data_IF_483375235912
#
_entry.id   IF_483375235912
#
_cell.length_a   1.000
_cell.length_b   1.000
_cell.length_c   1.000
_cell.angle_alpha   90.00
_cell.angle_beta   90.00
_cell.angle_gamma   90.00
#
_symmetry.space_group_name_H-M   'P 1'
#
loop_
_entity.id
_entity.type
_entity.pdbx_description
1 polymer ?
#
# COMPACT_ATOMS: atom_id res chain seq x y z
N UNK A 1 -25.34 -7.82 33.26
CA UNK A 1 -25.46 -9.26 33.75
C UNK A 1 -24.53 -9.76 32.62
N UNK A 2 -24.23 -10.88 33.73
CA UNK A 2 -23.44 -11.84 33.27
C UNK A 2 -24.03 -12.66 32.83
N UNK A 3 -24.16 -12.62 31.12
CA UNK A 3 -24.44 -13.36 30.43
C UNK A 3 -24.38 -14.99 30.67
N UNK A 4 -25.15 -15.99 30.78
CA UNK A 4 -24.43 -17.55 30.37
C UNK A 4 -23.47 -18.38 30.39
N UNK A 5 -23.31 -19.65 31.08
CA UNK A 5 -22.05 -20.44 30.16
C UNK A 5 -22.05 -20.22 28.56
N UNK A 6 -20.29 -20.00 28.32
CA UNK A 6 -20.35 -20.38 26.91
C UNK A 6 -20.92 -22.02 26.20
N UNK A 7 -21.66 -21.35 24.70
CA UNK A 7 -22.67 -22.69 24.57
C UNK A 7 -20.77 -23.77 24.10
N UNK A 8 -21.76 -25.09 24.05
CA UNK A 8 -20.97 -25.89 23.53
C UNK A 8 -19.96 -26.04 22.44
N UNK A 9 -20.68 -25.08 21.57
CA UNK A 9 -20.38 -24.67 20.19
C UNK A 9 -18.89 -23.77 20.19
N UNK A 10 -19.15 -22.50 21.22
CA UNK A 10 -18.38 -21.38 21.67
C UNK A 10 -17.27 -22.24 22.23
N UNK A 11 -17.18 -23.40 23.08
CA UNK A 11 -16.48 -23.79 23.88
C UNK A 11 -15.52 -24.62 22.88
N UNK A 12 -15.85 -25.40 22.06
CA UNK A 12 -14.93 -25.32 20.87
C UNK A 12 -14.60 -25.03 20.06
N UNK A 13 -14.74 -23.50 19.82
CA UNK A 13 -14.04 -22.42 18.81
C UNK A 13 -13.27 -22.03 19.88
N UNK A 14 -13.15 -21.61 21.17
CA UNK A 14 -12.71 -21.53 22.02
C UNK A 14 -11.00 -21.64 22.15
N UNK A 15 -11.42 -23.72 22.16
CA UNK A 15 -10.59 -24.65 22.20
C UNK A 15 -9.47 -24.68 21.39
N UNK A 16 -10.20 -25.11 19.96
CA UNK A 16 -9.51 -24.96 18.50
C UNK A 16 -8.12 -23.41 18.59
N UNK A 17 -8.96 -22.38 19.03
CA UNK A 17 -8.23 -21.17 19.11
C UNK A 17 -6.60 -21.00 20.00
N UNK A 18 -7.10 -21.33 21.25
CA UNK A 18 -6.71 -22.14 22.12
C UNK A 18 -5.03 -22.97 21.82
N UNK A 19 -5.09 -23.79 20.81
CA UNK A 19 -4.11 -24.20 20.38
C UNK A 19 -4.02 -24.04 19.21
N UNK A 20 -3.79 -22.58 18.51
CA UNK A 20 -2.91 -21.43 17.96
C UNK A 20 -2.90 -20.53 18.50
N UNK A 21 -2.84 -20.51 20.21
CA UNK A 21 -2.07 -19.36 20.91
C UNK A 21 -3.17 -17.93 20.53
N UNK A 22 -4.05 -18.28 20.48
CA UNK A 22 -5.19 -17.05 20.02
C UNK A 22 -6.37 -17.18 21.48
N UNK A 23 -6.35 -16.53 22.36
CA UNK A 23 -7.10 -16.14 23.19
C UNK A 23 -8.24 -15.70 22.78
N UNK A 24 -9.73 -15.89 23.27
CA UNK A 24 -10.97 -15.68 22.89
C UNK A 24 -11.99 -16.06 23.79
N UNK A 25 -12.57 -15.06 23.96
CA UNK A 25 -14.12 -15.11 25.23
C UNK A 25 -15.26 -15.45 24.39
N UNK A 26 -16.00 -16.28 25.24
CA UNK A 26 -17.66 -16.48 24.24
C UNK A 26 -18.27 -15.02 24.11
N UNK A 27 -18.15 -13.81 25.05
CA UNK A 27 -18.69 -12.24 24.70
C UNK A 27 -18.07 -11.98 23.25
N UNK A 28 -17.06 -11.98 23.56
CA UNK A 28 -16.01 -11.64 22.39
C UNK A 28 -16.72 -12.57 20.53
N UNK A 29 -16.78 -13.74 20.70
CA UNK A 29 -17.55 -14.45 19.92
C UNK A 29 -19.35 -13.94 19.36
N UNK A 30 -20.02 -13.87 20.36
CA UNK A 30 -21.46 -13.60 20.94
C UNK A 30 -21.41 -12.05 20.17
N UNK A 31 -20.47 -10.88 20.28
CA UNK A 31 -20.36 -9.64 20.12
C UNK A 31 -20.09 -9.52 18.44
N UNK A 32 -18.90 -10.28 17.94
CA UNK A 32 -18.83 -10.69 16.41
C UNK A 32 -19.94 -11.17 15.82
N UNK A 33 -20.50 -12.39 16.06
CA UNK A 33 -22.10 -12.60 15.38
C UNK A 33 -22.87 -11.33 15.39
N UNK A 34 -23.24 -10.74 16.85
CA UNK A 34 -23.71 -9.83 16.80
C UNK A 34 -24.09 -8.49 15.91
N UNK A 35 -22.37 -8.22 15.56
CA UNK A 35 -22.41 -7.31 14.48
C UNK A 35 -22.18 -7.68 13.06
N UNK A 36 -22.38 -9.40 12.41
CA UNK A 36 -22.56 -10.07 11.31
C UNK A 36 -21.24 -10.30 11.02
N UNK A 37 -20.25 -9.98 11.60
CA UNK A 37 -18.61 -10.69 11.60
C UNK A 37 -18.16 -12.27 11.75
N UNK A 38 -18.82 -12.45 12.26
CA UNK A 38 -18.95 -14.07 12.52
C UNK A 38 -19.99 -15.00 12.38
N UNK A 39 -20.08 -15.97 11.21
CA UNK A 39 -21.55 -16.59 10.88
C UNK A 39 -21.82 -17.39 11.89
N UNK A 40 -23.19 -17.47 12.32
CA UNK A 40 -24.13 -18.16 13.30
C UNK A 40 -23.99 -19.79 12.97
N UNK A 41 -23.96 -20.43 13.85
CA UNK A 41 -24.04 -22.23 14.27
C UNK A 41 -25.53 -21.89 13.45
N UNK A 42 -24.63 -23.07 12.67
CA UNK A 42 -26.52 -23.53 12.24
C UNK A 42 -26.73 -24.55 13.33
N UNK A 43 -28.11 -24.10 13.79
CA UNK A 43 -28.80 -25.61 14.48
C UNK A 43 -29.67 -26.40 13.99
N UNK A 44 -29.72 -27.64 14.12
CA UNK A 44 -30.65 -28.44 13.46
C UNK A 44 -31.60 -28.63 15.02
N UNK A 45 -33.19 -28.49 14.26
CA UNK A 45 -33.99 -28.91 15.88
C UNK A 45 -34.06 -30.25 16.02
N UNK A 46 -34.30 -30.61 17.33
CA UNK A 46 -33.88 -32.34 17.70
C UNK A 46 -35.59 -32.41 17.52
N UNK A 47 -36.73 -31.62 17.01
CA UNK A 47 -37.89 -32.00 16.92
C UNK A 47 -38.71 -30.65 18.33
N UNK A 48 -40.01 -31.35 18.38
CA UNK A 48 -41.45 -30.47 19.49
C UNK A 48 -40.73 -30.74 20.99
N UNK A 49 -40.21 -29.64 21.38
CA UNK A 49 -40.05 -29.96 22.63
C UNK A 49 -38.45 -30.43 23.26
N UNK A 50 -37.77 -30.74 22.07
CA UNK A 50 -36.19 -31.43 22.10
C UNK A 50 -35.14 -30.37 22.54
N UNK A 51 -35.73 -29.33 21.82
CA UNK A 51 -34.59 -27.95 21.33
C UNK A 51 -33.88 -27.92 20.04
N UNK A 52 -32.48 -27.09 20.53
CA UNK A 52 -31.95 -27.67 18.98
C UNK A 52 -30.38 -27.96 19.62
N UNK A 53 -29.66 -28.23 18.86
CA UNK A 53 -27.88 -29.04 18.80
C UNK A 53 -27.32 -28.12 17.23
N UNK A 54 -26.24 -28.35 18.06
CA UNK A 54 -25.33 -28.12 17.08
C UNK A 54 -24.36 -29.09 16.61
N UNK A 55 -24.44 -29.54 15.73
CA UNK A 55 -24.04 -31.11 15.05
C UNK A 55 -22.80 -30.84 15.09
N UNK A 56 -22.04 -30.30 14.39
CA UNK A 56 -21.04 -29.88 13.86
C UNK A 56 -20.58 -27.99 13.99
N UNK A 57 -19.49 -27.61 14.66
CA UNK A 57 -18.62 -26.33 14.37
C UNK A 57 -17.87 -26.24 12.99
N UNK A 58 -18.50 -25.04 12.29
CA UNK A 58 -18.24 -25.16 10.80
C UNK A 58 -16.72 -24.55 10.79
N UNK A 59 -15.45 -25.63 10.14
CA UNK A 59 -14.22 -24.77 9.74
C UNK A 59 -13.66 -23.31 9.84
N UNK A 60 -15.60 -22.71 8.99
CA UNK A 60 -15.23 -21.46 8.38
C UNK A 60 -15.54 -20.62 9.47
N UNK A 61 -16.23 -21.04 10.36
CA UNK A 61 -16.31 -19.63 11.49
C UNK A 61 -15.03 -20.08 13.21
N UNK A 62 -14.24 -21.49 12.37
CA UNK A 62 -12.66 -21.36 13.14
C UNK A 62 -11.75 -20.57 12.83
N UNK A 63 -12.36 -20.66 11.58
CA UNK A 63 -10.89 -19.58 10.81
C UNK A 63 -11.33 -17.96 11.04
N UNK A 64 -12.09 -17.79 10.55
CA UNK A 64 -12.80 -16.31 10.45
C UNK A 64 -12.50 -16.05 12.17
N UNK A 65 -13.23 -16.69 13.20
CA UNK A 65 -12.86 -16.37 14.55
C UNK A 65 -11.17 -16.52 14.57
N UNK A 66 -10.61 -16.60 14.47
CA UNK A 66 -8.84 -16.68 13.64
C UNK A 66 -8.74 -15.41 13.35
N UNK A 67 -8.88 -15.30 12.76
CA UNK A 67 -8.57 -13.68 11.27
C UNK A 67 -8.95 -12.53 12.29
N UNK A 68 -9.95 -12.86 13.06
CA UNK A 68 -10.86 -11.67 13.77
C UNK A 68 -9.90 -11.42 15.35
N UNK A 69 -9.75 -12.65 15.84
CA UNK A 69 -8.58 -12.38 17.48
C UNK A 69 -7.14 -11.97 16.41
N UNK A 70 -6.61 -12.32 15.45
CA UNK A 70 -5.16 -11.64 15.00
C UNK A 70 -5.58 -10.20 15.23
N UNK A 71 -6.16 -9.80 14.30
CA UNK A 71 -6.87 -8.21 14.01
C UNK A 71 -7.78 -7.40 14.76
N UNK A 72 -8.35 -7.82 15.64
CA UNK A 72 -9.33 -7.08 16.78
C UNK A 72 -8.74 -7.39 17.96
N UNK A 73 -7.52 -5.86 18.37
CA UNK A 73 -7.24 -5.77 20.02
C UNK A 73 -8.28 -4.58 20.38
N UNK A 74 -7.38 -4.92 21.52
CA UNK A 74 -8.11 -4.07 22.93
C UNK A 74 -8.18 -1.97 22.14
N UNK A 75 -9.06 -1.57 22.18
CA UNK A 75 -9.10 -0.39 22.21
C UNK A 75 -8.80 0.34 20.33
N UNK A 76 -8.60 -0.63 19.95
CA UNK A 76 -8.64 -0.29 18.39
C UNK A 76 -9.93 -0.55 17.39
N UNK A 77 -9.89 0.46 16.44
CA UNK A 77 -11.21 0.17 15.75
C UNK A 77 -11.55 -0.82 15.08
N UNK A 78 -12.56 -1.58 14.87
CA UNK A 78 -13.11 -2.67 14.29
C UNK A 78 -13.03 -2.94 12.97
N UNK A 79 -13.12 -1.47 12.28
CA UNK A 79 -13.12 -1.50 10.99
C UNK A 79 -11.65 -1.46 10.27
N UNK A 80 -10.39 -1.56 11.15
CA UNK A 80 -9.45 -1.15 10.86
C UNK A 80 -8.99 -2.44 10.73
N UNK A 81 -9.84 -3.38 11.65
CA UNK A 81 -9.15 -5.27 12.10
C UNK A 81 -9.97 -5.82 10.70
N UNK A 82 -11.05 -5.29 10.23
CA UNK A 82 -12.14 -5.80 8.97
C UNK A 82 -10.93 -5.35 7.63
N UNK A 83 -10.24 -4.12 7.18
CA UNK A 83 -9.93 -4.20 6.28
C UNK A 83 -8.25 -5.18 6.81
N UNK A 84 -7.22 -5.34 7.92
CA UNK A 84 -6.32 -6.30 8.43
C UNK A 84 -6.71 -7.65 7.71
N UNK A 85 -7.68 -8.35 7.58
CA UNK A 85 -8.59 -9.53 7.54
C UNK A 85 -8.75 -9.51 6.18
N UNK A 86 -9.41 -8.74 5.47
CA UNK A 86 -9.70 -8.68 4.14
C UNK A 86 -8.18 -8.83 2.98
N UNK A 87 -7.08 -8.12 3.79
CA UNK A 87 -6.29 -7.96 3.19
C UNK A 87 -5.15 -9.46 3.42
N UNK A 88 -5.41 -9.80 4.36
CA UNK A 88 -5.06 -11.27 4.60
C UNK A 88 -5.67 -12.51 3.89
N UNK A 89 -6.88 -12.27 3.78
CA UNK A 89 -7.33 -13.35 3.05
C UNK A 89 -7.23 -13.22 1.61
N UNK A 90 -6.78 -12.50 1.19
CA UNK A 90 -5.98 -11.82 -0.44
C UNK A 90 -4.32 -13.10 -0.85
N UNK A 91 -3.92 -12.69 0.59
CA UNK A 91 -2.27 -13.54 0.64
C UNK A 91 -2.74 -15.22 0.65
N UNK A 92 -1.48 -15.84 -0.22
CA UNK A 92 -1.51 -16.91 -0.17
C UNK A 92 -1.33 -17.57 1.19
N UNK A 93 -1.45 -18.83 1.32
CA UNK A 93 -1.45 -19.59 3.26
C UNK A 93 0.74 -19.33 3.94
N UNK A 94 0.48 -18.75 4.43
CA UNK A 94 1.89 -18.84 5.16
C UNK A 94 2.59 -19.83 5.16
N UNK A 95 1.97 -21.11 4.87
CA UNK A 95 2.97 -22.53 5.32
C UNK A 95 2.26 -23.52 4.38
N UNK A 96 2.98 -24.44 3.97
CA UNK A 96 2.52 -25.83 2.83
C UNK A 96 1.49 -26.46 3.99
N UNK A 97 -0.11 -26.21 3.35
CA UNK A 97 -0.89 -27.27 4.31
C UNK A 97 -1.88 -26.43 5.17
N UNK A 98 -0.85 -24.61 5.60
CA UNK A 98 -2.23 -23.97 6.48
C UNK A 98 -3.79 -23.60 5.38
N UNK A 99 -4.61 -23.47 6.29
CA UNK A 99 -6.01 -23.30 5.98
C UNK A 99 -5.76 -22.08 5.17
N UNK A 100 -6.22 -21.81 4.21
CA UNK A 100 -6.75 -19.93 3.83
C UNK A 100 -7.02 -19.25 4.75
N UNK A 101 -7.38 -18.50 4.60
CA UNK A 101 -7.70 -17.15 5.76
C UNK A 101 -9.17 -16.91 5.09
N UNK A 102 -10.24 -17.24 5.40
CA UNK A 102 -11.55 -16.90 4.90
C UNK A 102 -12.22 -15.65 4.34
N UNK A 103 -13.10 -15.27 3.41
CA UNK A 103 -13.01 -13.72 2.94
C UNK A 103 -13.93 -13.20 4.17
N UNK A 104 -13.79 -11.95 5.09
CA UNK A 104 -14.64 -11.10 5.86
C UNK A 104 -16.12 -10.73 4.96
N UNK A 105 -17.20 -10.77 5.77
CA UNK A 105 -17.90 -10.15 5.41
C UNK A 105 -17.96 -9.19 4.24
N UNK A 106 -18.38 -9.13 3.06
CA UNK A 106 -18.13 -7.62 1.81
C UNK A 106 -18.85 -6.70 2.25
N UNK A 107 -20.15 -6.58 3.02
CA UNK A 107 -20.60 -5.41 3.57
C UNK A 107 -19.91 -4.78 4.62
N UNK A 108 -19.51 -5.39 5.37
CA UNK A 108 -18.42 -5.28 6.27
C UNK A 108 -16.85 -4.41 6.10
N UNK A 109 -16.71 -4.94 4.95
CA UNK A 109 -15.14 -4.64 4.03
C UNK A 109 -15.67 -3.17 3.61
N UNK A 110 -17.16 -2.93 3.03
CA UNK A 110 -17.35 -1.67 2.50
C UNK A 110 -17.51 -0.91 3.36
N UNK A 111 -18.27 -1.32 4.50
CA UNK A 111 -18.12 -0.01 5.48
C UNK A 111 -16.88 0.44 5.64
N UNK A 112 -16.19 -0.39 6.00
CA UNK A 112 -14.51 -0.09 6.78
C UNK A 112 -13.97 0.62 5.71
N UNK A 113 -14.02 0.52 4.29
CA UNK A 113 -13.38 1.11 3.15
C UNK A 113 -13.56 2.65 2.99
N UNK A 114 -15.26 2.81 3.39
CA UNK A 114 -15.75 4.21 3.49
C UNK A 114 -15.47 4.74 4.41
N UNK A 115 -15.34 4.27 5.14
CA UNK A 115 -14.89 4.85 6.67
C UNK A 115 -13.65 5.26 7.13
N UNK A 116 -12.87 4.41 6.43
CA UNK A 116 -11.11 4.69 6.25
C UNK A 116 -10.81 6.17 5.20
N UNK A 117 -11.37 5.61 4.04
CA UNK A 117 -11.41 6.77 2.75
C UNK A 117 -11.63 8.29 2.94
N UNK A 118 -13.24 8.34 3.92
CA UNK A 118 -13.42 9.63 4.30
C UNK A 118 -12.84 10.32 5.14
N UNK A 119 -11.87 9.52 5.72
CA UNK A 119 -10.50 10.12 6.92
C UNK A 119 -9.41 9.91 6.34
N UNK A 120 -8.95 9.57 5.31
CA UNK A 120 -7.91 10.11 4.33
C UNK A 120 -7.21 10.97 4.68
N UNK A 121 -6.21 11.55 4.11
CA UNK A 121 -5.33 12.77 4.00
C UNK A 121 -5.83 12.47 2.37
N UNK A 122 -5.83 11.88 1.47
CA UNK A 122 -5.93 12.86 -0.05
C UNK A 122 -7.45 12.80 -0.15
N UNK A 123 -8.25 12.46 0.54
CA UNK A 123 -10.17 12.78 0.23
C UNK A 123 -10.00 13.99 0.98
N UNK A 124 -9.42 14.11 2.26
CA UNK A 124 -9.78 15.56 2.77
C UNK A 124 -8.80 17.00 2.08
N UNK A 125 -7.78 16.44 1.56
CA UNK A 125 -7.40 17.33 0.48
C UNK A 125 -8.18 17.53 -0.42
N UNK A 126 -8.48 16.41 -1.31
CA UNK A 126 -9.65 16.35 -2.09
C UNK A 126 -11.10 17.85 -2.21
N UNK A 127 -11.36 17.36 -0.34
CA UNK A 127 -12.46 18.22 -0.30
C UNK A 127 -12.06 19.42 -0.06
N UNK A 128 -10.66 19.76 0.77
CA UNK A 128 -10.21 21.02 0.51
C UNK A 128 -10.61 21.79 -0.60
N UNK A 129 -9.20 21.20 -1.42
CA UNK A 129 -9.62 21.56 -2.81
C UNK A 129 -10.84 22.36 -3.33
N UNK A 130 -11.95 21.32 -3.25
CA UNK A 130 -13.27 21.66 -3.65
C UNK A 130 -13.77 22.49 -2.86
N UNK A 131 -13.68 22.89 -1.81
CA UNK A 131 -13.97 24.01 -0.86
C UNK A 131 -12.92 25.56 -1.41
N UNK A 132 -11.98 25.56 -1.57
CA UNK A 132 -11.45 26.44 -2.23
C UNK A 132 -11.79 27.00 -3.41
N UNK A 133 -13.02 26.04 -4.64
CA UNK A 133 -12.95 26.61 -5.68
C UNK A 133 -14.31 27.82 -6.00
N UNK A 134 -13.36 28.77 -6.72
CA UNK A 134 -13.80 29.91 -6.66
C UNK A 134 -13.19 31.19 -6.06
N UNK A 135 -12.15 30.77 -4.77
CA UNK A 135 -11.65 31.80 -3.93
C UNK A 135 -10.00 32.30 -4.94
N UNK A 136 -9.98 32.13 -5.82
CA UNK A 136 -8.86 32.65 -6.71
C UNK A 136 -7.29 32.30 -5.74
N UNK A 137 -6.59 33.26 -5.65
CA UNK A 137 -5.02 32.66 -5.59
C UNK A 137 -5.34 32.63 -4.50
N UNK A 138 -5.32 33.70 -3.55
CA UNK A 138 -6.04 32.81 -2.11
C UNK A 138 -6.31 31.78 -1.90
N UNK A 139 -7.26 31.04 -2.27
CA UNK A 139 -7.59 29.97 -2.18
C UNK A 139 -6.87 28.76 -2.41
N UNK A 140 -6.13 28.75 -3.69
CA UNK A 140 -4.85 28.02 -4.07
C UNK A 140 -3.81 27.99 -3.07
N UNK A 141 -3.42 29.58 -2.26
CA UNK A 141 -2.06 29.54 -1.54
C UNK A 141 -2.60 28.85 -0.37
N UNK A 142 -4.00 28.59 0.20
CA UNK A 142 -4.73 27.98 1.31
C UNK A 142 -4.66 26.03 1.12
N UNK A 143 -4.68 25.96 -0.40
CA UNK A 143 -5.05 24.08 -0.30
C UNK A 143 -3.52 24.29 -0.45
N UNK A 144 -2.63 25.18 -0.84
CA UNK A 144 -0.58 24.60 -0.70
C UNK A 144 -0.01 24.10 0.61
N UNK A 145 -0.89 25.37 1.30
CA UNK A 145 -0.84 25.50 2.56
C UNK A 145 -1.00 24.01 3.65
N UNK A 146 -2.50 23.97 3.19
CA UNK A 146 -3.17 22.67 3.75
C UNK A 146 -2.16 21.62 3.83
N UNK A 147 -2.38 21.37 1.99
CA UNK A 147 -1.73 20.40 1.82
C UNK A 147 -0.18 19.88 2.23
N UNK A 148 0.77 20.93 2.32
CA UNK A 148 1.80 21.08 3.78
C UNK A 148 1.71 20.62 4.69
N UNK A 149 0.51 20.74 5.39
CA UNK A 149 0.67 20.00 6.88
C UNK A 149 -0.08 18.88 6.52
N UNK A 150 -0.78 18.45 5.68
CA UNK A 150 -1.67 17.34 5.79
C UNK A 150 -0.21 15.89 5.37
N UNK A 151 0.69 16.35 4.53
CA UNK A 151 1.24 15.64 3.97
C UNK A 151 2.81 15.19 4.67
N UNK A 152 3.31 16.36 5.24
CA UNK A 152 4.33 16.24 5.82
C UNK A 152 5.37 16.33 4.76
N UNK A 153 6.29 16.06 4.90
CA UNK A 153 7.73 15.98 4.22
C UNK A 153 7.92 14.35 3.66
N UNK A 154 6.94 14.49 2.56
CA UNK A 154 6.86 13.06 2.20
C UNK A 154 7.80 13.32 0.73
N UNK A 155 8.86 12.21 0.59
CA UNK A 155 9.63 12.16 -0.56
C UNK A 155 9.85 10.53 -1.27
N UNK A 156 9.25 10.79 -2.20
CA UNK A 156 8.94 9.60 -2.83
C UNK A 156 10.41 8.49 -3.25
N UNK A 157 10.22 7.18 -3.32
CA UNK A 157 11.29 6.54 -2.98
C UNK A 157 12.39 6.43 -4.76
N UNK A 158 14.11 6.48 -4.54
CA UNK A 158 14.70 6.67 -5.34
C UNK A 158 14.51 5.53 -6.24
N UNK A 159 15.29 5.61 -7.32
CA UNK A 159 14.57 4.56 -8.73
C UNK A 159 15.81 3.44 -7.80
N UNK A 160 15.04 2.30 -7.60
CA UNK A 160 16.36 1.23 -6.95
C UNK A 160 17.26 0.89 -8.24
N UNK A 161 17.37 0.58 -9.27
CA UNK A 161 18.32 0.62 -10.33
C UNK A 161 19.63 1.95 -9.54
N UNK A 162 18.87 2.96 -9.50
CA UNK A 162 20.19 3.82 -9.10
C UNK A 162 20.64 3.45 -7.80
N UNK A 163 20.20 3.14 -6.67
CA UNK A 163 20.12 2.50 -5.41
C UNK A 163 21.16 1.63 -5.65
N UNK A 164 20.82 0.32 -6.61
CA UNK A 164 21.93 -0.67 -6.84
C UNK A 164 23.15 -0.16 -7.35
N UNK A 165 23.35 0.80 -8.13
CA UNK A 165 24.45 1.13 -8.97
C UNK A 165 25.45 2.00 -7.73
N UNK A 166 24.40 2.86 -6.55
CA UNK A 166 25.30 3.87 -5.81
C UNK A 166 26.12 2.49 -4.66
N UNK A 167 25.11 1.46 -4.12
CA UNK A 167 25.62 0.53 -3.22
C UNK A 167 26.43 -0.70 -3.90
N UNK A 168 26.60 -0.66 -5.34
CA UNK A 168 27.76 -1.33 -6.06
C UNK A 168 28.95 -0.83 -6.02
N UNK A 169 28.87 0.54 -6.24
CA UNK A 169 29.89 1.48 -6.38
C UNK A 169 30.49 1.77 -5.05
N UNK A 170 30.01 1.53 -4.08
CA UNK A 170 30.42 1.78 -2.44
C UNK A 170 29.98 2.95 -1.87
N UNK A 171 29.08 3.83 -2.89
CA UNK A 171 28.93 5.41 -2.82
C UNK A 171 27.06 5.88 -2.07
N UNK A 172 27.26 6.99 -1.79
CA UNK A 172 25.86 7.43 -1.39
C UNK A 172 24.76 7.43 -2.74
N UNK A 173 23.81 7.32 -2.70
CA UNK A 173 22.91 7.28 -3.31
C UNK A 173 22.73 8.83 -3.87
N UNK A 174 22.62 9.70 -4.94
CA UNK A 174 22.53 11.06 -5.36
C UNK A 174 21.16 11.69 -4.62
N UNK A 175 21.53 13.14 -3.97
CA UNK A 175 20.14 13.39 -4.00
C UNK A 175 19.52 14.01 -4.66
N UNK A 176 20.32 14.08 -6.53
CA UNK A 176 18.95 14.48 -7.50
C UNK A 176 18.23 13.23 -8.13
N UNK A 177 18.32 11.98 -7.18
CA UNK A 177 17.54 10.79 -7.98
C UNK A 177 16.35 10.82 -6.74
N UNK A 178 16.09 11.39 -6.02
CA UNK A 178 15.11 11.93 -5.01
C UNK A 178 13.88 11.83 -6.11
N UNK A 179 12.84 10.98 -5.36
CA UNK A 179 11.42 10.53 -5.90
C UNK A 179 10.40 11.66 -5.72
N UNK A 180 9.58 11.80 -7.09
CA UNK A 180 8.45 12.61 -7.00
C UNK A 180 8.28 13.75 -5.70
N UNK A 181 7.91 14.75 -5.57
CA UNK A 181 7.98 15.51 -4.30
C UNK A 181 6.62 15.68 -3.87
N UNK A 182 6.07 16.26 -2.84
CA UNK A 182 4.76 15.67 -2.92
C UNK A 182 3.98 17.46 -3.55
N UNK A 183 4.44 17.82 -4.30
CA UNK A 183 4.37 19.23 -4.91
C UNK A 183 3.14 18.57 -5.68
N UNK A 184 3.75 17.27 -6.39
CA UNK A 184 3.19 17.17 -7.52
C UNK A 184 1.77 16.12 -7.18
N UNK A 185 1.66 15.62 -5.85
CA UNK A 185 0.11 15.36 -5.86
C UNK A 185 -0.44 16.18 -5.59
N UNK A 186 -0.28 17.94 -4.68
CA UNK A 186 -0.93 19.06 -4.67
C UNK A 186 -1.33 19.29 -5.98
N UNK A 187 -0.68 19.13 -6.66
CA UNK A 187 -1.52 19.84 -8.07
C UNK A 187 -2.45 19.02 -8.92
N UNK A 188 -2.21 17.54 -8.63
CA UNK A 188 -3.29 16.66 -9.14
C UNK A 188 -4.88 17.02 -8.38
N UNK A 189 -4.34 16.88 -6.58
CA UNK A 189 -5.40 16.72 -5.60
C UNK A 189 -6.05 18.84 -6.53
N UNK A 190 -5.42 19.51 -6.65
CA UNK A 190 -5.62 21.25 -6.76
C UNK A 190 -6.53 20.42 -8.51
N UNK A 191 -5.63 20.15 -9.51
CA UNK A 191 -7.02 19.52 -10.59
C UNK A 191 -8.23 19.03 -10.29
N UNK A 192 -8.32 17.91 -9.57
CA UNK A 192 -9.72 17.46 -9.28
C UNK A 192 -10.51 18.39 -8.45
N UNK A 193 -10.06 19.14 -7.19
CA UNK A 193 -10.95 20.12 -6.84
C UNK A 193 -11.24 21.52 -7.24
N UNK A 194 -10.69 22.50 -8.02
CA UNK A 194 -10.49 23.19 -8.31
C UNK A 194 -10.72 23.19 -9.52
N UNK A 195 -9.79 22.53 -10.45
CA UNK A 195 -10.32 22.28 -11.81
C UNK A 195 -9.04 22.24 -12.54
N UNK A 196 -8.47 21.73 -13.74
CA UNK A 196 -7.17 21.40 -14.38
C UNK A 196 -6.71 22.94 -14.63
N UNK A 197 -7.96 23.49 -15.20
CA UNK A 197 -7.71 25.46 -15.56
C UNK A 197 -6.81 25.70 -14.80
N UNK A 198 -7.37 26.02 -13.51
CA UNK A 198 -6.96 26.74 -12.64
C UNK A 198 -5.28 26.33 -11.98
N UNK A 199 -4.96 24.83 -12.37
CA UNK A 199 -3.50 24.76 -12.15
C UNK A 199 -2.82 25.00 -13.30
N UNK A 200 -2.95 24.95 -14.43
CA UNK A 200 -2.60 25.38 -15.84
C UNK A 200 -1.89 23.67 -16.11
N UNK A 201 -1.20 23.53 -17.58
CA UNK A 201 -0.98 22.57 -19.04
C UNK A 201 -0.10 22.29 -17.79
N UNK A 202 1.21 23.06 -17.29
CA UNK A 202 2.57 23.05 -17.37
C UNK A 202 2.67 22.50 -16.07
N UNK A 203 1.61 22.90 -14.97
CA UNK A 203 2.00 21.71 -13.26
C UNK A 203 1.55 20.99 -13.53
N UNK A 204 -0.19 20.21 -14.29
CA UNK A 204 -0.62 19.00 -14.46
C UNK A 204 0.68 18.38 -15.26
N UNK A 205 1.28 18.49 -16.34
CA UNK A 205 2.31 18.43 -17.06
C UNK A 205 3.39 17.67 -15.78
N UNK A 206 3.92 18.39 -15.16
CA UNK A 206 5.10 18.33 -14.18
C UNK A 206 4.58 16.74 -13.35
N UNK A 207 3.42 17.04 -12.45
CA UNK A 207 2.98 16.10 -11.77
C UNK A 207 2.13 14.81 -12.64
N UNK A 208 2.12 14.96 -13.47
CA UNK A 208 1.72 13.87 -14.47
C UNK A 208 3.02 12.73 -14.41
N UNK A 209 3.91 13.57 -15.25
CA UNK A 209 5.55 13.35 -15.69
C UNK A 209 5.62 12.20 -14.31
N UNK A 210 5.84 13.01 -12.95
CA UNK A 210 6.72 12.94 -11.58
C UNK A 210 5.64 11.66 -11.22
N UNK A 211 4.95 11.22 -11.30
CA UNK A 211 4.00 10.34 -11.41
C UNK A 211 4.42 8.85 -12.18
N UNK A 212 5.16 9.18 -13.67
CA UNK A 212 5.05 8.35 -14.56
C UNK A 212 4.17 8.03 -15.50
N UNK A 213 3.07 8.58 -15.62
CA UNK A 213 1.96 8.52 -15.90
C UNK A 213 2.06 7.80 -17.64
N UNK A 214 1.91 6.73 -18.23
CA UNK A 214 2.72 6.30 -19.35
C UNK A 214 3.63 6.70 -19.96
N UNK A 215 4.96 6.49 -18.58
CA UNK A 215 5.86 6.77 -19.70
C UNK A 215 6.52 8.08 -20.21
N UNK A 216 5.72 9.07 -20.12
CA UNK A 216 5.40 10.37 -20.45
C UNK A 216 6.30 11.29 -19.94
N UNK A 217 7.01 12.13 -20.46
CA UNK A 217 8.00 13.19 -19.85
C UNK A 217 7.05 14.59 -20.31
N UNK A 218 7.41 15.74 -18.83
CA UNK A 218 6.97 16.86 -18.85
C UNK A 218 6.60 17.64 -19.84
N UNK A 219 7.41 17.60 -20.72
CA UNK A 219 7.16 18.11 -22.11
C UNK A 219 6.24 17.09 -23.10
N UNK A 220 6.43 15.98 -23.12
CA UNK A 220 5.42 15.13 -23.86
C UNK A 220 3.97 15.75 -23.32
N UNK A 221 3.79 15.51 -21.84
CA UNK A 221 2.45 15.99 -21.38
C UNK A 221 2.04 17.48 -21.72
N UNK A 222 2.92 18.23 -21.62
CA UNK A 222 2.83 19.80 -21.26
C UNK A 222 2.33 20.04 -23.36
N UNK A 223 2.75 19.40 -24.43
CA UNK A 223 2.40 19.08 -25.44
C UNK A 223 1.27 18.73 -25.99
N UNK A 224 0.97 17.70 -25.02
CA UNK A 224 -0.43 17.05 -25.23
C UNK A 224 -1.79 17.68 -24.56
N UNK A 225 -1.52 18.90 -23.45
CA UNK A 225 -2.13 19.43 -22.84
C UNK A 225 -2.70 20.57 -23.47
N UNK A 226 -1.24 21.27 -24.16
CA UNK A 226 -1.39 22.36 -24.49
C UNK A 226 -2.01 22.18 -25.60
N UNK A 227 -2.10 20.99 -26.72
CA UNK A 227 -2.89 20.53 -28.21
C UNK A 227 -4.32 20.53 -27.75
N UNK A 228 -4.47 19.67 -26.61
CA UNK A 228 -5.93 20.14 -25.88
C UNK A 228 -6.71 21.07 -25.42
N UNK A 229 -6.20 22.20 -25.06
CA UNK A 229 -6.29 22.88 -24.26
C UNK A 229 -6.41 24.42 -25.88
N UNK A 230 -6.01 24.05 -27.43
CA UNK A 230 -6.36 24.80 -28.63
C UNK A 230 -7.02 23.97 -29.31
N UNK A 231 -7.70 22.62 -28.51
CA UNK A 231 -8.57 21.93 -29.43
C UNK A 231 -7.67 21.19 -30.89
N UNK A 232 -6.82 21.23 -30.81
CA UNK A 232 -6.02 20.23 -31.52
C UNK A 232 -5.61 18.90 -31.52
N UNK A 233 -6.45 18.58 -30.61
CA UNK A 233 -6.56 16.85 -29.85
C UNK A 233 -7.62 16.55 -29.63
N UNK A 234 -7.93 15.47 -29.23
CA UNK A 234 -8.80 14.89 -28.43
C UNK A 234 -9.24 15.89 -26.87
N UNK A 235 -10.86 16.10 -26.79
CA UNK A 235 -11.19 16.38 -25.35
C UNK A 235 -10.42 15.86 -24.25
N UNK A 236 -9.92 16.66 -23.27
CA UNK A 236 -9.42 15.64 -22.43
C UNK A 236 -11.04 16.04 -21.32
N UNK A 237 -11.29 14.83 -20.94
CA UNK A 237 -12.34 14.37 -19.91
C UNK A 237 -12.20 14.97 -18.47
N UNK A 238 -11.59 16.37 -18.20
CA UNK A 238 -12.00 16.61 -16.76
C UNK A 238 -12.81 15.73 -15.82
N UNK A 239 -14.13 15.89 -16.25
CA UNK A 239 -15.26 15.55 -15.81
C UNK A 239 -15.00 13.93 -15.24
N UNK A 240 -13.96 13.38 -15.92
CA UNK A 240 -13.77 11.71 -15.46
C UNK A 240 -12.77 11.95 -14.56
N UNK A 241 -11.79 12.25 -14.46
CA UNK A 241 -10.89 12.65 -13.82
C UNK A 241 -11.57 13.11 -12.12
N UNK A 242 -12.45 14.24 -12.34
CA UNK A 242 -12.72 13.92 -11.26
C UNK A 242 -14.02 12.73 -10.59
N UNK A 243 -14.18 12.02 -11.47
CA UNK A 243 -15.29 10.86 -10.77
C UNK A 243 -14.19 9.76 -10.51
N UNK A 244 -12.74 9.48 -11.02
CA UNK A 244 -11.88 8.52 -10.62
C UNK A 244 -11.34 9.13 -9.05
N UNK A 245 -11.48 10.61 -8.72
CA UNK A 245 -11.11 10.71 -7.96
C UNK A 245 -12.11 10.47 -6.52
N UNK A 246 -13.38 10.56 -7.03
CA UNK A 246 -14.25 10.02 -5.68
C UNK A 246 -14.21 8.81 -5.64
N UNK A 247 -13.14 8.18 -4.85
CA UNK A 247 -12.95 6.69 -4.02
C UNK A 247 -13.76 6.32 -3.63
N UNK A 248 -14.51 7.50 -2.49
CA UNK A 248 -15.40 6.94 -1.47
C UNK A 248 -17.04 6.78 -2.58
N UNK A 249 -17.01 7.27 -3.24
CA UNK A 249 -18.19 6.66 -4.59
C UNK A 249 -17.98 5.35 -5.29
N UNK A 250 -17.13 5.27 -5.92
CA UNK A 250 -16.55 3.98 -6.35
C UNK A 250 -16.11 2.74 -5.44
N UNK A 251 -15.99 2.88 -4.28
CA UNK A 251 -16.19 2.21 -3.21
C UNK A 251 -17.49 1.59 -2.80
N UNK A 252 -18.35 2.54 -3.12
CA UNK A 252 -20.21 2.50 -2.62
C UNK A 252 -20.24 1.60 -3.78
N UNK A 253 -19.81 2.29 -5.31
CA UNK A 253 -20.90 1.22 -6.36
C UNK A 253 -20.04 -0.05 -6.85
N UNK A 254 -18.99 -0.38 -6.27
CA UNK A 254 -17.97 -1.85 -6.87
C UNK A 254 -19.00 -2.68 -6.26
N UNK A 255 -19.23 -3.51 -7.29
CA UNK A 255 -19.44 -5.28 -6.91
C UNK A 255 -18.91 -5.83 -5.88
N UNK A 256 -19.28 -6.90 -4.83
CA UNK A 256 -18.56 -7.85 -4.41
C UNK A 256 -17.27 -8.19 -5.03
N UNK A 257 -17.87 -8.95 -5.87
CA UNK A 257 -16.56 -9.94 -6.99
C UNK A 257 -15.58 -8.26 -7.22
N UNK A 258 -15.97 -6.93 -7.87
CA UNK A 258 -14.83 -6.39 -8.05
C UNK A 258 -14.26 -5.55 -7.03
N UNK A 259 -14.28 -5.41 -5.70
CA UNK A 259 -13.79 -5.18 -4.49
C UNK A 259 -12.89 -6.68 -4.30
N UNK A 260 -12.87 -7.91 -4.19
CA UNK A 260 -12.57 -8.69 -4.17
C UNK A 260 -11.35 -9.03 -5.14
N UNK A 261 -11.50 -8.56 -6.43
CA UNK A 261 -10.42 -8.31 -7.54
C UNK A 261 -9.32 -7.49 -7.29
N UNK A 262 -9.70 -6.40 -7.14
CA UNK A 262 -9.45 -4.91 -6.79
C UNK A 262 -8.10 -5.45 -5.62
N UNK A 263 -8.72 -6.29 -4.48
CA UNK A 263 -7.66 -6.46 -3.59
C UNK A 263 -6.00 -7.87 -4.45
N UNK A 264 -6.60 -8.46 -5.01
CA UNK A 264 -6.23 -9.17 -5.68
C UNK A 264 -5.22 -8.38 -6.77
N UNK A 265 -5.40 -7.54 -7.45
CA UNK A 265 -4.53 -6.67 -8.11
C UNK A 265 -3.48 -5.86 -6.93
N UNK A 266 -3.86 -5.75 -5.91
CA UNK A 266 -3.03 -4.71 -5.61
C UNK A 266 -2.33 -5.31 -4.47
N UNK A 267 -2.82 -6.85 -4.20
CA UNK A 267 -1.82 -7.94 -3.69
C UNK A 267 -0.49 -7.95 -4.44
N UNK A 268 -1.03 -8.66 -5.70
CA UNK A 268 -0.31 -9.22 -7.12
C UNK A 268 0.80 -7.36 -7.02
N UNK A 269 0.32 -6.66 -7.61
CA UNK A 269 1.48 -5.27 -7.72
C UNK A 269 2.06 -4.94 -6.50
N UNK A 270 1.80 -5.41 -5.55
CA UNK A 270 2.85 -5.71 -3.84
C UNK A 270 4.19 -6.24 -4.24
N UNK A 271 3.54 -7.75 -4.95
CA UNK A 271 4.91 -8.63 -5.24
C UNK A 271 5.32 -8.27 -5.94
N UNK A 272 4.86 -7.27 -6.83
CA UNK A 272 6.04 -6.89 -8.34
C UNK A 272 6.76 -5.70 -7.91
N UNK A 273 6.24 -4.77 -6.68
CA UNK A 273 7.12 -4.02 -6.73
C UNK A 273 8.19 -4.12 -5.31
N UNK A 274 7.82 -5.44 -4.65
CA UNK A 274 8.63 -5.56 -3.43
C UNK A 274 10.05 -6.51 -4.41
N UNK A 275 9.44 -7.17 -5.40
CA UNK A 275 10.76 -7.35 -5.94
C UNK A 275 11.63 -6.41 -7.01
N UNK A 276 11.05 -5.49 -7.24
CA UNK A 276 11.51 -3.98 -7.74
C UNK A 276 12.39 -3.79 -6.83
N UNK A 277 11.64 -3.38 -5.92
CA UNK A 277 12.63 -2.65 -4.34
C UNK A 277 14.20 -3.99 -4.13
N UNK A 278 13.46 -4.73 -4.14
CA UNK A 278 14.38 -5.16 -3.62
C UNK A 278 15.94 -5.78 -4.42
N UNK A 279 15.63 -5.46 -5.79
CA UNK A 279 16.54 -5.28 -6.75
C UNK A 279 17.73 -4.26 -6.50
N UNK A 280 17.11 -3.09 -5.95
CA UNK A 280 18.00 -1.73 -5.36
C UNK A 280 19.10 -2.58 -4.19
N UNK A 281 18.45 -3.39 -3.38
CA UNK A 281 18.83 -3.99 -2.61
C UNK A 281 19.73 -5.78 -2.65
N UNK A 282 20.23 -5.10 -3.84
CA UNK A 282 21.66 -6.09 -4.16
C UNK A 282 20.95 -7.77 -4.65
N UNK A 283 19.41 -8.00 -4.57
CA UNK A 283 18.66 -9.54 -4.73
C UNK A 283 19.38 -9.82 -6.41
N UNK A 284 19.40 -10.71 -6.41
CA UNK A 284 20.71 -11.30 -7.37
C UNK A 284 19.39 -11.36 -8.94
N UNK A 285 20.04 -10.55 -10.14
CA UNK A 285 18.96 -10.37 -11.18
C UNK A 285 19.23 -11.75 -11.91
N UNK A 286 17.94 -12.25 -11.79
CA UNK A 286 17.90 -13.05 -13.25
C UNK A 286 17.24 -12.98 -14.62
N UNK A 287 17.14 -13.59 -15.23
CA UNK A 287 17.01 -12.80 -16.55
C UNK A 287 14.87 -12.75 -16.39
N UNK A 288 14.71 -13.47 -16.03
CA UNK A 288 13.45 -13.38 -15.52
C UNK A 288 13.13 -12.29 -14.82
N UNK A 289 13.43 -12.01 -14.03
CA UNK A 289 13.23 -10.47 -13.34
C UNK A 289 13.78 -9.36 -13.51
N UNK A 290 14.93 -9.27 -14.45
CA UNK A 290 15.38 -7.92 -15.29
C UNK A 290 13.95 -7.92 -16.54
N UNK A 291 13.68 -8.93 -16.82
CA UNK A 291 12.66 -8.85 -18.11
C UNK A 291 11.40 -8.30 -17.42
N UNK A 292 10.83 -9.18 -15.95
CA UNK A 292 9.64 -7.91 -15.05
C UNK A 292 10.19 -6.52 -14.95
N UNK A 293 11.42 -6.37 -14.51
CA UNK A 293 11.94 -4.68 -14.32
C UNK A 293 11.83 -3.82 -15.13
N UNK A 294 12.33 -4.32 -16.38
CA UNK A 294 12.20 -3.89 -17.82
C UNK A 294 10.29 -3.35 -17.78
N UNK A 295 9.82 -4.58 -17.45
CA UNK A 295 8.12 -4.15 -17.77
C UNK A 295 7.81 -2.79 -17.13
N UNK A 296 8.61 -2.94 -16.14
CA UNK A 296 7.47 -1.84 -14.90
C UNK A 296 7.89 -0.91 -15.67
N UNK A 297 9.77 -0.43 -16.03
CA UNK A 297 9.93 0.82 -16.40
C UNK A 297 9.64 1.21 -17.70
N UNK A 298 9.22 0.37 -18.81
CA UNK A 298 8.73 0.95 -20.23
C UNK A 298 7.34 1.12 -19.96
N UNK A 299 6.30 0.53 -18.71
CA UNK A 299 5.25 1.39 -18.51
C UNK A 299 5.36 2.46 -17.65
N UNK A 300 6.29 2.66 -16.92
CA UNK A 300 6.46 4.26 -16.31
C UNK A 300 6.27 3.85 -15.10
N UNK A 301 6.11 2.60 -14.25
CA UNK A 301 5.02 2.51 -13.28
C UNK A 301 5.74 2.91 -11.85
N UNK A 302 6.91 2.51 -11.71
CA UNK A 302 7.57 3.00 -10.59
C UNK A 302 7.21 3.95 -9.21
N UNK A 303 7.16 5.28 -10.02
CA UNK A 303 7.25 6.39 -8.91
C UNK A 303 5.71 6.12 -8.91
N UNK A 304 4.89 5.46 -9.17
CA UNK A 304 3.18 5.08 -8.64
C UNK A 304 3.19 3.90 -8.07
N UNK A 305 4.10 2.81 -8.13
CA UNK A 305 3.95 1.57 -7.33
C UNK A 305 4.29 1.90 -5.77
N UNK A 306 5.55 2.80 -5.89
CA UNK A 306 5.87 3.62 -4.90
C UNK A 306 5.09 4.07 -3.81
N UNK A 307 4.33 4.88 -4.78
CA UNK A 307 3.16 5.83 -4.02
C UNK A 307 1.79 5.23 -3.69
N UNK A 308 1.53 4.29 -4.19
CA UNK A 308 0.53 3.84 -4.20
C UNK A 308 0.56 2.39 -3.09
N UNK A 309 1.55 1.60 -3.25
CA UNK A 309 1.24 0.37 -3.18
C UNK A 309 1.98 -0.16 -1.83
N UNK A 310 2.89 0.83 -1.02
CA UNK A 310 3.77 0.24 -0.36
C UNK A 310 3.93 -0.97 0.29
N UNK A 311 5.28 -1.04 0.44
CA UNK A 311 5.66 -2.16 1.59
C UNK A 311 4.68 -2.79 2.69
N UNK A 312 4.32 -2.15 3.11
CA UNK A 312 3.52 -2.03 4.17
C UNK A 312 2.36 -1.28 4.95
N UNK A 313 1.79 -1.15 4.03
CA UNK A 313 0.38 -0.25 3.76
C UNK A 313 -0.18 -0.61 5.43
N UNK A 314 0.11 0.95 6.36
CA UNK A 314 -1.20 0.54 7.38
C UNK A 314 -2.57 0.84 6.86
N UNK A 315 -3.69 0.41 7.59
CA UNK A 315 -5.29 -0.51 7.25
C UNK A 315 -5.72 1.04 6.10
N UNK A 316 -5.14 2.23 6.59
CA UNK A 316 -5.88 3.49 5.78
C UNK A 316 -5.41 3.68 4.37
N UNK A 317 -4.21 3.14 4.06
CA UNK A 317 -3.27 3.35 3.43
C UNK A 317 -3.54 2.12 2.23
N UNK A 318 -4.48 1.06 2.77
CA UNK A 318 -4.75 0.02 2.38
C UNK A 318 -6.47 0.09 1.67
N UNK A 319 -6.83 1.19 2.37
CA UNK A 319 -7.98 1.72 1.79
C UNK A 319 -7.72 2.35 0.75
N UNK A 320 -6.98 3.14 0.58
CA UNK A 320 -6.72 4.40 -0.43
C UNK A 320 -6.06 3.25 -1.73
N UNK A 321 -5.05 2.54 -1.31
CA UNK A 321 -4.74 1.41 -2.54
C UNK A 321 -5.55 1.25 -3.18
N UNK A 322 -6.92 0.34 -2.51
CA UNK A 322 -7.57 -0.32 -2.83
C UNK A 322 -8.66 -0.18 -3.78
N UNK A 323 -9.13 1.21 -3.37
CA UNK A 323 -9.64 2.23 -3.71
C UNK A 323 -9.39 2.56 -5.44
N UNK A 324 -7.80 2.85 -5.31
CA UNK A 324 -7.04 2.86 -6.82
C UNK A 324 -7.09 1.98 -8.03
N UNK A 325 -7.29 0.43 -6.74
CA UNK A 325 -7.04 -0.57 -7.44
C UNK A 325 -8.37 -0.85 -8.35
N UNK A 326 -9.59 -0.35 -8.17
CA UNK A 326 -10.68 -0.47 -8.77
C UNK A 326 -11.11 0.19 -10.29
N UNK A 327 -9.54 1.04 -10.70
CA UNK A 327 -9.71 1.48 -12.37
C UNK A 327 -9.26 0.22 -12.86
N UNK A 328 -9.84 0.13 -14.29
CA UNK A 328 -9.53 -0.84 -14.72
C UNK A 328 -8.15 -0.86 -15.47
N UNK A 329 -7.42 0.50 -15.65
CA UNK A 329 -5.80 0.26 -15.90
C UNK A 329 -4.91 -0.50 -14.98
N UNK A 330 -5.41 -0.49 -13.51
CA UNK A 330 -4.44 -1.35 -13.00
C UNK A 330 -4.72 -2.85 -12.86
N UNK A 331 -5.58 -2.99 -13.05
CA UNK A 331 -5.91 -4.80 -13.37
C UNK A 331 -5.40 -4.87 -14.91
N UNK A 332 -5.22 -4.23 -15.95
CA UNK A 332 -4.51 -4.65 -16.98
C UNK A 332 -2.99 -4.41 -17.06
N UNK A 333 -2.69 -3.45 -16.22
CA UNK A 333 -0.89 -3.37 -15.18
C UNK A 333 -0.52 -4.77 -14.52
N UNK A 334 -1.49 -5.13 -13.94
CA UNK A 334 -1.23 -6.31 -13.06
C UNK A 334 -1.47 -7.79 -13.84
N UNK A 335 -2.10 -8.04 -15.36
CA UNK A 335 -2.63 -8.76 -15.40
C UNK A 335 -1.28 -9.08 -16.73
N UNK A 336 -0.81 -7.55 -16.97
CA UNK A 336 0.42 -7.69 -18.32
C UNK A 336 1.79 -8.03 -17.43
N UNK A 337 1.62 -7.74 -15.97
CA UNK A 337 2.92 -8.47 -15.36
C UNK A 337 2.92 -9.64 -15.10
N UNK A 338 1.89 -10.35 -14.51
CA UNK A 338 1.26 -11.69 -14.34
C UNK A 338 1.73 -12.46 -15.64
N UNK A 339 1.34 -12.17 -16.81
CA UNK A 339 1.44 -12.72 -18.39
C UNK A 339 3.20 -12.95 -18.21
N UNK A 340 3.89 -11.30 -17.88
CA UNK A 340 5.31 -11.45 -17.93
C UNK A 340 5.89 -12.64 -17.07
N UNK A 341 5.28 -12.34 -15.98
CA UNK A 341 5.62 -13.57 -14.76
C UNK A 341 5.67 -15.08 -15.02
N UNK A 342 4.46 -15.62 -16.01
CA UNK A 342 3.87 -16.72 -16.55
C UNK A 342 4.82 -17.43 -17.87
N UNK A 343 5.22 -16.62 -18.56
CA UNK A 343 6.16 -16.70 -19.14
C UNK A 343 7.83 -17.43 -18.91
N UNK A 344 7.94 -16.66 -17.63
CA UNK A 344 8.99 -16.90 -16.87
C UNK A 344 9.42 -16.85 -15.67
N UNK A 345 8.45 -18.54 -15.42
CA UNK A 345 8.24 -18.59 -14.08
C UNK A 345 9.24 -18.87 -12.63
N UNK A 346 10.76 -18.77 -13.10
CA UNK A 346 11.63 -19.61 -12.67
C UNK A 346 12.36 -18.08 -12.28
N UNK A 347 11.78 -17.26 -11.55
CA UNK A 347 12.19 -15.70 -11.07
C UNK A 347 13.54 -16.31 -9.69
N UNK A 348 13.59 -16.71 -8.99
CA UNK A 348 14.18 -17.62 -8.00
C UNK A 348 15.09 -18.45 -8.11
N UNK A 349 15.28 -18.38 -9.81
CA UNK A 349 16.15 -19.65 -10.39
C UNK A 349 17.66 -18.69 -11.08
N UNK A 350 18.39 -19.25 -10.36
CA UNK A 350 20.22 -19.07 -10.91
C UNK A 350 20.56 -19.38 -11.88
N UNK A 351 20.82 -19.02 -13.32
CA UNK A 351 21.09 -20.23 -14.27
C UNK A 351 22.84 -20.59 -13.91
N UNK A 352 22.52 -21.93 -14.05
CA UNK A 352 23.61 -22.49 -13.33
C UNK A 352 23.55 -22.74 -12.28
N UNK A 353 22.70 -22.99 -11.59
CA UNK A 353 22.40 -23.24 -10.12
C UNK A 353 21.12 -24.22 -9.43
N UNK A 354 21.86 -25.13 -9.25
CA UNK A 354 20.45 -26.77 -9.12
C UNK A 354 19.80 -26.03 -7.79
N UNK A 355 20.13 -25.21 -7.39
CA UNK A 355 19.92 -25.43 -5.18
C UNK A 355 18.14 -24.41 -5.78
N UNK A 356 18.21 -23.78 -6.93
CA UNK A 356 16.77 -22.90 -6.51
C UNK A 356 16.42 -22.10 -5.70
N UNK A 357 15.20 -21.63 -5.53
CA UNK A 357 15.24 -20.62 -4.44
C UNK A 357 15.83 -20.28 -3.40
N UNK A 358 16.57 -21.71 -2.46
CA UNK A 358 17.11 -21.70 -1.47
C UNK A 358 18.36 -21.15 -1.84
N UNK A 359 19.13 -21.52 -2.55
CA UNK A 359 20.47 -20.79 -2.96
C UNK A 359 20.12 -19.42 -3.39
N UNK A 360 19.72 -19.49 -4.20
CA UNK A 360 19.55 -17.41 -4.57
C UNK A 360 19.32 -16.48 -3.22
N UNK A 361 18.21 -16.88 -2.27
CA UNK A 361 18.11 -16.89 -0.67
C UNK A 361 19.70 -16.66 0.21
N UNK A 362 20.35 -17.88 -0.04
CA UNK A 362 21.54 -16.97 0.52
C UNK A 362 22.67 -16.92 -0.26
N UNK A 363 22.45 -16.52 -1.67
CA UNK A 363 23.35 -15.59 -2.45
C UNK A 363 23.09 -14.16 -1.75
N UNK A 364 21.45 -14.05 -1.84
CA UNK A 364 21.25 -12.56 -1.37
C UNK A 364 21.91 -12.13 -0.34
N UNK A 365 21.77 -13.04 1.05
CA UNK A 365 21.97 -12.93 2.28
C UNK A 365 24.14 -12.34 2.23
N UNK A 366 24.23 -13.14 0.96
CA UNK A 366 25.86 -13.16 1.53
C UNK A 366 26.19 -11.73 0.72
N UNK A 367 25.24 -11.20 -0.30
CA UNK A 367 25.67 -10.03 -0.80
C UNK A 367 25.33 -9.05 0.13
N UNK A 368 24.48 -8.93 1.15
CA UNK A 368 23.86 -8.17 1.75
C UNK A 368 24.98 -7.91 3.07
N UNK A 369 25.63 -9.58 3.74
CA UNK A 369 26.98 -9.65 4.54
C UNK A 369 27.78 -8.65 4.29
N UNK A 370 27.92 -8.83 2.90
CA UNK A 370 29.68 -8.21 2.25
C UNK A 370 29.92 -6.94 2.24
N UNK A 371 28.37 -5.89 1.83
CA UNK A 371 28.37 -4.33 2.14
C UNK A 371 28.25 -4.25 3.35
N UNK A 372 27.10 -4.96 4.41
CA UNK A 372 27.65 -4.58 5.72
C UNK A 372 28.91 -4.05 6.36
N UNK A 373 29.96 -5.37 6.19
CA UNK A 373 31.43 -5.31 6.08
C UNK A 373 32.34 -4.36 5.32
N UNK A 374 31.48 -3.87 4.17
CA UNK A 374 32.41 -2.86 3.47
C UNK A 374 32.21 -1.49 3.55
N UNK A 375 31.07 -1.24 4.53
CA UNK A 375 30.79 -0.02 5.09
C UNK A 375 31.66 0.20 6.22
N UNK A 376 31.86 -1.04 7.04
CA UNK A 376 32.64 -0.61 8.36
C UNK A 376 33.98 -0.26 8.13
N UNK A 377 34.66 -1.19 7.06
CA UNK A 377 35.87 -0.36 6.83
C UNK A 377 36.21 0.51 6.53
N UNK A 378 35.37 1.95 6.00
CA UNK A 378 35.41 2.76 5.25
C UNK A 378 35.42 4.00 6.24
N UNK A 379 34.34 3.51 7.88
CA UNK A 379 34.87 4.76 8.54
C UNK A 379 35.73 5.03 9.97
N UNK A 380 36.35 3.75 9.85
CA UNK A 380 37.46 4.10 10.44
C UNK A 380 39.05 4.28 10.71
N UNK A 381 39.21 5.22 9.99
CA UNK A 381 40.36 6.45 10.16
C UNK A 381 39.93 6.90 11.48
N UNK A 382 40.96 7.09 12.32
CA UNK A 382 40.99 7.56 13.24
C UNK A 382 41.18 9.36 13.02
N UNK A 383 40.41 10.15 13.03
CA UNK A 383 40.32 11.95 12.81
C UNK A 383 41.91 12.17 13.68
N UNK A 384 42.42 12.64 13.12
CA UNK A 384 43.58 13.17 13.62
C UNK A 384 43.27 14.26 14.36
N UNK A 385 44.64 14.21 15.67
CA UNK A 385 43.65 15.10 17.15
C UNK A 385 43.32 16.45 16.63
N UNK A 386 42.19 17.17 16.51
CA UNK A 386 42.40 18.93 16.87
C UNK A 386 42.85 19.36 17.14
N UNK A 387 44.12 19.94 16.77
CA UNK A 387 44.79 21.05 17.19
C UNK A 387 43.82 22.20 18.27
N UNK A 388 43.85 22.08 19.58
CA UNK A 388 43.25 23.36 20.67
C UNK A 388 43.88 24.45 20.08
N UNK A 389 42.13 25.00 19.97
CA UNK A 389 42.65 26.77 20.00
C UNK A 389 42.54 27.16 20.55
N UNK A 390 43.81 27.64 21.57
CA UNK A 390 43.57 28.71 21.96
C UNK A 390 43.33 29.85 22.58
N UNK A 391 42.61 30.11 24.40
CA UNK A 391 41.65 30.92 24.13
C UNK A 391 42.18 32.54 24.14
N UNK A 392 40.86 33.12 23.69
CA UNK A 392 41.25 34.14 23.61
C UNK A 392 40.64 35.19 24.99
N UNK A 393 41.80 36.33 25.46
CA UNK A 393 41.82 36.82 26.51
C UNK A 393 40.46 37.99 26.98
N UNK A 394 39.74 37.61 27.79
CA UNK A 394 38.64 38.45 28.02
C UNK A 394 38.96 39.95 28.31
N UNK A 395 38.61 40.82 27.65
CA UNK A 395 38.62 43.03 28.17
C UNK A 395 37.77 42.53 29.31
N UNK A 396 38.40 42.79 30.43
CA UNK A 396 37.85 43.65 31.36
C UNK A 396 37.07 45.32 31.03
N UNK A 397 35.60 45.61 31.59
CA UNK A 397 35.05 46.81 31.21
C UNK A 397 34.91 47.30 32.72
N UNK A 398 35.61 48.17 32.61
CA UNK A 398 35.69 49.18 33.95
C UNK A 398 35.38 50.44 33.27
N UNK A 399 33.63 50.81 33.38
CA UNK A 399 32.84 51.73 32.96
C UNK A 399 31.79 52.18 33.28
#
# INVERSE_FOLDING_TARGET
MPRGAASPADQRVIHALAGRDLTVTASQLESWRRTGLLPRHRRRGLGQGRGSVVDAVDPLVVESAAALARHLRQGRDRRLAVLEWFAEAGMPPASPGAAPVPEPPVAAVREALVWALQRSASQRLVEFARSAAGAGEEGQDALYAAAGRLMGSYRGAVNPAVVRAALEAGGDVPAEAEGPDFRSMVHVAAAIGLGAQEVGADALAEAFAAFGMFGLTAENWAQMLGAAERGEGPEVDWGLLQQHADMVAQVQRASDEKLVRAREVLVGLRMFYALYVLHGLLLPDTPAQAALRQRIDDLGMFPFLDHVIAINPSPRQLAESLAICLEPFFDDVYETLMDQFAENPDIFSIPGDETGAVGFGERWMRSMEELTKGSRGVGEDPCPPSEASAPTPRRALQG
#
